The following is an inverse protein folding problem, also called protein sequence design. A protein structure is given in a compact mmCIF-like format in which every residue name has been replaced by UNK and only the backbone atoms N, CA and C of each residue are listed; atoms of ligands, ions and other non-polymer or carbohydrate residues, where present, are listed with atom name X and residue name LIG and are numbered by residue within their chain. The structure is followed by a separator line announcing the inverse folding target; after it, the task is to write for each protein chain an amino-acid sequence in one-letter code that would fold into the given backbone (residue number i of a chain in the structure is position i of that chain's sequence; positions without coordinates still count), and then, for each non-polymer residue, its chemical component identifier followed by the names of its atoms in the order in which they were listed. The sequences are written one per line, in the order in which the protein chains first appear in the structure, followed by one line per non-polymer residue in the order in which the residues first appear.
data_IF_590037116463
#
_entry.id   IF_590037116463
#
_cell.length_a   1.000
_cell.length_b   1.000
_cell.length_c   1.000
_cell.angle_alpha   90.00
_cell.angle_beta   90.00
_cell.angle_gamma   90.00
#
_symmetry.space_group_name_H-M   'P 1'
#
loop_
_entity.id
_entity.type
_entity.pdbx_description
1 polymer ?
#
# COMPACT_ATOMS: atom_id res chain seq x y z
N UNK A 1 -8.45 -42.11 33.16
CA UNK A 1 -8.77 -40.86 33.20
C UNK A 1 -7.53 -39.59 32.81
N UNK A 2 -7.03 -39.72 31.89
CA UNK A 2 -6.12 -38.67 31.85
C UNK A 2 -6.61 -37.20 31.83
N UNK A 3 -5.59 -36.68 31.91
CA UNK A 3 -5.79 -35.18 31.45
C UNK A 3 -3.76 -34.87 32.20
N UNK A 4 -3.53 -34.57 31.03
CA UNK A 4 -2.24 -34.17 30.41
C UNK A 4 -2.46 -32.89 30.32
N UNK A 5 -2.02 -31.77 31.16
CA UNK A 5 -2.22 -30.22 31.04
C UNK A 5 -0.63 -29.97 30.90
N UNK A 6 0.40 -30.34 30.35
CA UNK A 6 1.61 -30.02 29.99
C UNK A 6 1.57 -29.52 28.47
N UNK A 7 2.05 -28.46 28.61
CA UNK A 7 2.32 -27.74 26.99
C UNK A 7 1.50 -26.87 26.34
N UNK A 8 1.67 -25.69 26.51
CA UNK A 8 2.04 -24.99 25.33
C UNK A 8 3.22 -23.92 25.81
N UNK A 9 4.30 -24.01 25.53
CA UNK A 9 5.12 -22.81 25.76
C UNK A 9 5.26 -21.60 24.90
N UNK A 10 5.34 -20.33 25.96
CA UNK A 10 5.88 -19.20 24.28
C UNK A 10 7.03 -19.65 24.43
N UNK A 11 6.77 -20.50 22.35
CA UNK A 11 7.76 -19.80 21.83
C UNK A 11 7.48 -18.88 20.84
N UNK A 12 7.89 -17.65 21.39
CA UNK A 12 8.22 -16.69 20.08
C UNK A 12 8.96 -17.17 19.23
N UNK A 13 8.70 -17.88 18.16
CA UNK A 13 9.00 -18.51 17.16
C UNK A 13 8.72 -17.14 16.20
N UNK A 14 9.48 -16.69 15.27
CA UNK A 14 10.34 -15.62 14.03
C UNK A 14 9.21 -16.81 13.31
N UNK A 15 8.25 -15.98 12.65
CA UNK A 15 7.34 -17.18 11.84
C UNK A 15 8.29 -17.11 10.31
N UNK A 16 8.77 -18.38 10.11
CA UNK A 16 9.63 -18.84 8.99
C UNK A 16 8.53 -18.14 7.68
N UNK A 17 9.12 -17.03 7.10
CA UNK A 17 7.76 -16.78 5.95
C UNK A 17 7.33 -17.43 4.98
N UNK A 18 5.78 -16.96 5.01
CA UNK A 18 4.65 -18.07 4.74
C UNK A 18 5.10 -17.61 3.25
N UNK A 19 5.93 -17.97 2.56
CA UNK A 19 6.25 -18.05 1.16
C UNK A 19 6.84 -16.15 0.62
N UNK A 20 6.98 -15.74 1.95
CA UNK A 20 7.77 -14.27 1.40
C UNK A 20 7.16 -13.36 2.28
N UNK A 21 5.77 -13.42 3.53
CA UNK A 21 5.02 -12.58 4.30
C UNK A 21 5.20 -12.35 5.17
N UNK A 22 5.17 -11.23 6.12
CA UNK A 22 5.19 -11.38 7.48
C UNK A 22 4.08 -10.60 8.53
N UNK A 23 3.18 -11.39 9.46
CA UNK A 23 2.51 -10.35 10.17
C UNK A 23 2.93 -9.74 11.13
N UNK A 24 2.53 -8.62 11.47
CA UNK A 24 3.01 -7.40 11.94
C UNK A 24 2.24 -7.36 13.57
N UNK A 25 1.34 -7.48 13.28
CA UNK A 25 0.37 -7.41 14.95
C UNK A 25 -1.02 -8.20 14.67
N UNK A 26 -1.44 -8.98 15.64
CA UNK A 26 -2.64 -9.34 15.83
C UNK A 26 -2.30 -11.30 15.89
N UNK A 27 -3.05 -12.00 15.69
CA UNK A 27 -3.10 -13.73 15.62
C UNK A 27 -3.86 -14.19 15.44
N UNK A 28 -3.91 -14.13 13.36
CA UNK A 28 -4.61 -14.29 12.48
C UNK A 28 -4.80 -15.57 12.58
N UNK A 29 -5.79 -16.22 11.94
CA UNK A 29 -6.20 -18.12 12.36
C UNK A 29 -5.08 -18.68 11.13
N UNK A 30 -5.26 -19.70 10.68
CA UNK A 30 -4.06 -20.32 9.79
C UNK A 30 -5.57 -20.25 8.36
N UNK A 31 -7.03 -20.23 8.46
CA UNK A 31 -7.87 -20.11 7.43
C UNK A 31 -7.64 -18.72 7.27
N UNK A 32 -7.80 -17.78 7.77
CA UNK A 32 -7.49 -16.43 6.96
C UNK A 32 -6.19 -16.00 6.59
N UNK A 33 -4.95 -16.58 7.14
CA UNK A 33 -3.85 -16.82 6.58
C UNK A 33 -3.58 -17.31 4.83
N UNK A 34 -4.56 -18.44 4.73
CA UNK A 34 -4.92 -19.62 3.53
C UNK A 34 -5.53 -18.28 2.42
N UNK A 35 -6.91 -17.47 2.92
CA UNK A 35 -7.35 -16.70 2.24
C UNK A 35 -6.54 -15.88 1.81
N UNK A 36 -5.73 -15.18 2.27
CA UNK A 36 -5.00 -14.13 2.02
C UNK A 36 -3.68 -14.73 1.00
N UNK A 37 -3.18 -15.66 1.38
CA UNK A 37 -2.47 -16.09 0.85
C UNK A 37 -2.97 -16.34 -0.90
N UNK A 38 -4.30 -17.24 -1.09
CA UNK A 38 -4.82 -17.73 -2.12
C UNK A 38 -5.46 -16.66 -3.19
N UNK A 39 -5.69 -15.14 -2.29
CA UNK A 39 -5.67 -13.86 -2.92
C UNK A 39 -4.42 -13.23 -3.60
N UNK A 40 -3.77 -13.51 -3.02
CA UNK A 40 -2.48 -12.50 -3.48
C UNK A 40 -1.73 -13.64 -4.59
N UNK A 41 -1.34 -14.95 -4.55
CA UNK A 41 -1.31 -16.01 -5.63
C UNK A 41 -1.98 -15.48 -6.62
N UNK A 42 -3.84 -15.48 -6.56
CA UNK A 42 -4.88 -15.26 -7.95
C UNK A 42 -4.13 -14.02 -8.53
N UNK A 43 -3.93 -12.97 -7.66
CA UNK A 43 -3.75 -11.03 -8.21
C UNK A 43 -2.39 -11.83 -8.78
N UNK A 44 -1.26 -12.43 -8.67
CA UNK A 44 0.06 -12.46 -9.26
C UNK A 44 -0.22 -13.38 -10.51
N UNK A 45 -0.55 -13.73 -10.62
CA UNK A 45 -1.44 -14.69 -11.85
C UNK A 45 -2.12 -13.57 -13.18
N UNK A 46 -2.77 -12.86 -12.76
CA UNK A 46 -3.41 -12.03 -13.82
C UNK A 46 -2.38 -11.25 -14.51
N UNK A 47 -2.63 -11.31 -15.60
CA UNK A 47 -2.21 -11.13 -16.72
C UNK A 47 -2.05 -9.46 -16.22
N UNK A 48 -0.53 -8.99 -16.95
CA UNK A 48 -0.26 -7.21 -16.67
C UNK A 48 -1.10 -6.86 -17.53
N UNK A 49 -2.24 -6.09 -17.41
CA UNK A 49 -2.62 -5.36 -18.13
C UNK A 49 -1.49 -4.04 -18.48
N UNK A 50 -1.06 -3.98 -19.56
CA UNK A 50 0.16 -3.11 -20.17
C UNK A 50 -0.65 -1.63 -19.41
N UNK A 51 0.42 -0.80 -18.64
CA UNK A 51 -0.18 0.45 -18.30
C UNK A 51 -0.25 1.16 -19.60
N UNK A 52 -1.83 1.90 -20.23
CA UNK A 52 -1.57 2.81 -21.43
C UNK A 52 -0.27 3.62 -20.74
N UNK A 53 0.43 3.82 -22.01
CA UNK A 53 1.42 4.89 -22.15
C UNK A 53 0.65 6.08 -21.62
N UNK A 54 1.50 6.90 -20.54
CA UNK A 54 0.37 8.28 -20.38
C UNK A 54 0.52 8.86 -22.15
N UNK A 55 -0.82 9.14 -22.19
CA UNK A 55 -0.81 10.18 -23.38
C UNK A 55 0.24 11.84 -23.63
N UNK A 56 1.00 11.45 -24.74
CA UNK A 56 1.58 12.90 -24.82
C UNK A 56 0.71 14.22 -24.95
N UNK A 57 1.43 15.27 -24.24
CA UNK A 57 0.56 15.95 -24.17
C UNK A 57 0.26 16.62 -25.55
N UNK A 58 -1.34 17.23 -25.54
CA UNK A 58 -1.80 17.30 -27.19
C UNK A 58 -1.23 18.65 -27.01
N UNK A 59 -2.14 19.51 -28.46
CA UNK A 59 -1.83 20.36 -28.47
C UNK A 59 -2.31 21.41 -27.55
N UNK A 60 -3.28 21.26 -27.13
CA UNK A 60 -3.86 22.12 -26.01
C UNK A 60 -3.04 22.60 -24.79
N UNK A 61 -3.11 21.19 -24.11
CA UNK A 61 -2.03 20.90 -23.54
C UNK A 61 -0.59 22.14 -23.61
N UNK A 62 -0.20 21.73 -24.74
CA UNK A 62 1.10 22.37 -25.46
C UNK A 62 0.49 24.24 -24.79
N UNK A 63 -0.08 24.32 -25.69
CA UNK A 63 -0.85 25.86 -25.80
C UNK A 63 -1.48 26.44 -24.51
N UNK A 64 -1.02 25.61 -23.60
CA UNK A 64 -1.82 26.17 -22.28
C UNK A 64 -0.39 26.68 -21.47
N UNK A 65 -0.25 28.05 -21.92
CA UNK A 65 0.81 28.70 -21.27
C UNK A 65 0.54 29.14 -19.54
N UNK A 66 1.44 28.89 -18.95
CA UNK A 66 1.46 29.03 -17.53
C UNK A 66 0.69 30.22 -17.11
N UNK A 67 -0.13 30.38 -17.17
CA UNK A 67 -1.22 31.78 -16.78
C UNK A 67 -0.45 32.57 -15.36
N UNK A 68 -0.46 31.12 -14.06
CA UNK A 68 0.20 31.85 -12.62
C UNK A 68 1.86 31.05 -12.34
N UNK A 69 2.60 32.00 -12.17
CA UNK A 69 3.73 31.17 -11.88
C UNK A 69 3.53 31.06 -10.21
N UNK A 70 4.68 29.77 -9.72
CA UNK A 70 4.43 28.61 -8.57
C UNK A 70 3.85 29.33 -7.31
N UNK A 71 2.82 29.31 -6.73
CA UNK A 71 2.96 29.99 -5.47
C UNK A 71 3.38 29.65 -3.83
N UNK A 72 4.23 30.03 -3.71
CA UNK A 72 5.68 30.10 -2.24
C UNK A 72 4.29 29.98 -1.22
N UNK A 73 3.83 28.94 -0.33
CA UNK A 73 3.15 29.01 0.80
C UNK A 73 4.49 29.59 1.73
N UNK A 74 4.05 30.38 2.52
CA UNK A 74 4.21 31.25 3.55
C UNK A 74 3.45 32.51 4.54
N UNK A 75 4.01 33.05 5.48
CA UNK A 75 3.76 33.82 6.43
C UNK A 75 3.57 34.98 5.67
N UNK A 76 2.72 35.76 5.58
CA UNK A 76 2.99 36.86 4.42
C UNK A 76 2.87 36.83 2.92
N UNK A 77 2.50 36.26 2.58
CA UNK A 77 3.05 35.86 1.08
C UNK A 77 1.53 35.63 0.45
N UNK A 78 0.69 35.96 0.73
CA UNK A 78 -0.96 36.04 0.80
C UNK A 78 -1.45 37.52 0.85
N UNK A 79 -0.43 38.63 0.63
CA UNK A 79 -1.05 40.03 1.00
C UNK A 79 -1.61 40.58 -0.56
N UNK A 80 -2.37 40.13 -0.84
CA UNK A 80 -3.49 40.52 -2.46
C UNK A 80 -4.18 42.18 -2.20
N UNK A 81 -4.02 42.77 -0.77
CA UNK A 81 -4.50 44.20 -0.29
C UNK A 81 -4.14 44.60 0.87
N UNK A 82 -4.16 45.58 0.44
CA UNK A 82 -3.86 46.75 2.19
C UNK A 82 -4.86 47.67 2.07
N UNK A 83 -5.94 47.95 3.14
CA UNK A 83 -6.95 48.85 3.06
C UNK A 83 -7.02 48.79 4.87
#
# INVERSE_FOLDING_TARGET
MSDARDAAGTTGGSPAPLGGLRVLGGAPTEEEIAAVTAVLAALATQPVVEQPARPAPDAWQRSQRAVRGTLVPGPGRWRGFAG
#
